data_IF_262394423888
#
_entry.id   IF_262394423888
#
_cell.length_a   1.000
_cell.length_b   1.000
_cell.length_c   1.000
_cell.angle_alpha   90.00
_cell.angle_beta   90.00
_cell.angle_gamma   90.00
#
_symmetry.space_group_name_H-M   'P 1'
#
loop_
_entity.id
_entity.type
_entity.pdbx_description
1 polymer ?
#
# COMPACT_ATOMS: atom_id res chain seq x y z
N UNK A 1 17.12 6.91 -0.99
CA UNK A 1 16.90 5.93 -0.48
C UNK A 1 14.86 5.95 -0.18
N UNK A 2 14.86 4.92 -0.58
CA UNK A 2 13.11 5.27 -0.37
C UNK A 2 12.16 4.45 0.76
N UNK A 3 12.25 5.60 2.00
CA UNK A 3 12.03 5.49 3.50
C UNK A 3 10.42 5.04 3.63
N UNK A 4 9.75 4.89 2.66
CA UNK A 4 8.07 4.63 2.48
C UNK A 4 8.13 2.65 1.82
N UNK A 5 8.30 2.64 0.76
CA UNK A 5 8.08 1.51 0.34
C UNK A 5 9.40 0.43 0.48
N UNK A 6 10.41 1.06 1.18
CA UNK A 6 11.26 -0.08 1.15
C UNK A 6 10.91 -1.08 2.86
N UNK A 7 11.01 -0.07 3.64
CA UNK A 7 10.19 -0.29 4.96
C UNK A 7 8.87 -2.20 4.87
N UNK A 8 7.81 -1.59 4.26
CA UNK A 8 6.68 -2.38 3.92
C UNK A 8 7.21 -3.48 2.97
N UNK A 9 8.03 -3.53 2.10
CA UNK A 9 8.56 -4.69 0.87
C UNK A 9 10.00 -5.25 2.23
N UNK A 10 10.58 -4.64 2.61
CA UNK A 10 11.16 -5.86 4.04
C UNK A 10 10.07 -6.39 4.80
N UNK A 11 9.01 -5.97 5.27
CA UNK A 11 7.93 -6.56 6.04
C UNK A 11 7.58 -8.00 5.48
N UNK A 12 7.17 -7.39 3.82
CA UNK A 12 6.58 -8.70 3.04
C UNK A 12 7.55 -9.61 3.16
N UNK A 13 8.36 -8.97 2.57
CA UNK A 13 9.92 -10.31 2.57
C UNK A 13 9.80 -11.33 4.08
N UNK A 14 9.50 -10.61 4.98
CA UNK A 14 10.53 -11.42 6.25
C UNK A 14 8.82 -12.53 6.22
N UNK A 15 8.25 -12.16 5.82
CA UNK A 15 6.53 -12.96 5.81
C UNK A 15 6.32 -13.96 4.70
N UNK A 16 7.19 -13.99 3.87
CA UNK A 16 7.10 -14.86 2.31
C UNK A 16 8.06 -15.65 2.52
N UNK A 17 7.06 -16.78 2.94
CA UNK A 17 8.03 -18.37 2.28
C UNK A 17 8.62 -18.70 0.93
N UNK A 18 9.60 -17.81 0.76
CA UNK A 18 10.49 -17.85 -0.97
C UNK A 18 11.61 -18.94 -0.80
N UNK A 19 11.28 -19.57 -1.74
CA UNK A 19 12.31 -20.68 -2.16
C UNK A 19 12.63 -20.69 -3.87
N UNK A 20 13.69 -21.08 -4.35
CA UNK A 20 14.01 -21.49 -5.82
C UNK A 20 13.13 -22.14 -6.48
N UNK A 21 12.80 -22.09 -7.54
CA UNK A 21 12.06 -22.55 -8.67
C UNK A 21 10.51 -22.03 -8.24
N UNK A 22 9.97 -21.06 -7.83
CA UNK A 22 8.96 -20.52 -7.16
C UNK A 22 8.56 -19.54 -8.40
N UNK A 23 7.28 -20.07 -8.65
CA UNK A 23 6.17 -18.74 -8.97
C UNK A 23 5.39 -17.77 -8.85
N UNK A 24 5.30 -16.60 -9.23
CA UNK A 24 5.44 -15.60 -7.92
C UNK A 24 4.10 -14.82 -8.83
N UNK A 25 3.02 -14.37 -8.40
CA UNK A 25 2.65 -12.97 -9.35
C UNK A 25 3.27 -11.65 -8.07
N UNK A 26 3.77 -10.86 -8.05
CA UNK A 26 3.72 -9.49 -7.94
C UNK A 26 2.49 -8.20 -8.01
N UNK A 27 2.10 -7.91 -7.44
CA UNK A 27 0.77 -7.14 -7.93
C UNK A 27 1.04 -5.76 -7.49
N UNK A 28 0.96 -4.81 -8.28
CA UNK A 28 0.92 -3.06 -7.70
C UNK A 28 2.28 -3.48 -7.57
N UNK A 29 3.64 -3.93 -8.79
CA UNK A 29 4.89 -3.70 -8.60
C UNK A 29 5.35 -2.23 -8.64
N UNK A 30 4.51 -1.38 -9.27
CA UNK A 30 5.48 0.17 -9.62
C UNK A 30 6.67 -0.11 -10.37
N UNK A 31 7.34 0.56 -9.91
CA UNK A 31 8.61 0.48 -10.54
C UNK A 31 9.65 -0.39 -10.30
N UNK A 32 9.40 -1.72 -10.07
CA UNK A 32 9.68 -3.11 -9.59
C UNK A 32 10.76 -3.39 -8.45
N UNK A 33 10.18 -2.82 -7.32
CA UNK A 33 10.37 -3.45 -6.23
C UNK A 33 9.20 -3.70 -5.25
N UNK A 34 9.12 -4.87 -4.68
CA UNK A 34 10.45 -5.86 -4.61
C UNK A 34 10.40 -7.05 -5.67
N UNK A 35 10.05 -7.08 -6.86
CA UNK A 35 9.75 -7.82 -7.57
C UNK A 35 11.45 -8.29 -8.25
N UNK A 36 12.14 -7.31 -8.45
CA UNK A 36 13.73 -7.78 -8.24
C UNK A 36 14.31 -8.73 -7.48
N UNK A 37 14.02 -8.29 -6.43
CA UNK A 37 14.70 -9.07 -5.44
C UNK A 37 13.69 -10.83 -5.71
N UNK A 38 12.50 -10.21 -5.55
CA UNK A 38 11.63 -11.29 -5.67
C UNK A 38 12.65 -12.90 -7.35
N UNK A 39 12.81 -12.30 -8.15
CA UNK A 39 13.32 -12.45 -9.34
C UNK A 39 14.92 -13.74 -9.09
N UNK A 40 15.23 -12.50 -8.32
CA UNK A 40 16.20 -12.67 -7.96
C UNK A 40 16.71 -14.51 -7.05
N UNK A 41 15.81 -14.60 -6.18
CA UNK A 41 15.50 -15.57 -5.44
C UNK A 41 15.12 -16.65 -5.84
N UNK A 42 13.95 -16.72 -6.71
CA UNK A 42 13.85 -18.14 -7.33
C UNK A 42 14.40 -18.18 -8.82
N UNK A 43 15.48 -17.58 -8.71
CA UNK A 43 16.27 -18.15 -10.03
C UNK A 43 15.72 -18.51 -11.11
N UNK A 44 16.95 -18.82 -12.32
CA UNK A 44 16.11 -19.29 -13.50
C UNK A 44 15.66 -20.62 -13.95
N UNK A 45 15.33 -21.33 -12.83
CA UNK A 45 14.25 -22.18 -12.68
C UNK A 45 12.46 -21.62 -11.90
N UNK A 46 12.82 -20.55 -11.44
CA UNK A 46 11.14 -19.98 -11.01
C UNK A 46 10.65 -18.79 -11.85
N UNK A 47 10.44 -18.02 -11.82
CA UNK A 47 9.52 -17.39 -12.58
C UNK A 47 8.67 -16.09 -11.83
N UNK A 48 9.10 -14.85 -12.07
CA UNK A 48 8.15 -13.98 -11.42
C UNK A 48 7.17 -13.43 -12.66
N UNK A 49 6.25 -12.84 -12.42
CA UNK A 49 5.02 -11.95 -13.10
C UNK A 49 4.80 -11.02 -12.56
N UNK A 50 5.38 -9.71 -12.79
CA UNK A 50 5.36 -8.07 -12.01
C UNK A 50 4.05 -7.53 -12.82
N UNK A 51 3.10 -7.37 -11.89
CA UNK A 51 2.04 -6.24 -12.82
C UNK A 51 1.43 -4.90 -11.97
N UNK A 52 1.27 -3.83 -12.87
CA UNK A 52 0.95 -2.57 -12.59
C UNK A 52 -0.06 -1.51 -13.19
N UNK A 53 -1.21 -1.66 -12.62
CA UNK A 53 -2.09 -0.67 -13.65
C UNK A 53 -1.49 0.24 -14.66
N UNK A 54 -0.56 1.05 -14.27
CA UNK A 54 0.56 2.50 -14.93
C UNK A 54 1.45 1.48 -16.05
N UNK A 55 0.95 1.60 -16.84
CA UNK A 55 2.00 1.54 -18.47
C UNK A 55 3.34 2.35 -17.87
N UNK A 56 3.33 3.30 -17.58
CA UNK A 56 4.74 4.31 -17.43
C UNK A 56 5.51 3.40 -16.48
N UNK A 57 4.71 3.12 -15.01
CA UNK A 57 5.45 2.31 -14.15
C UNK A 57 6.07 0.99 -14.78
N UNK A 58 5.22 0.33 -15.23
CA UNK A 58 5.88 -1.08 -16.39
C UNK A 58 7.12 -0.39 -16.98
N UNK A 59 7.02 0.96 -17.75
CA UNK A 59 7.90 0.62 -18.80
C UNK A 59 9.09 1.24 -17.74
N UNK A 60 9.14 1.90 -17.27
CA UNK A 60 10.33 1.97 -16.40
C UNK A 60 10.67 0.83 -15.66
N UNK A 61 10.36 -0.18 -15.08
CA UNK A 61 10.46 -1.25 -14.26
C UNK A 61 11.49 -2.27 -15.71
N UNK A 62 10.83 -1.78 -16.80
CA UNK A 62 11.12 -2.91 -17.85
C UNK A 62 12.68 -1.97 -18.26
N UNK A 63 12.71 -0.67 -18.49
CA UNK A 63 13.97 -0.26 -18.81
C UNK A 63 14.81 -0.19 -17.31
N UNK A 64 14.58 -0.58 -16.41
CA UNK A 64 15.62 -0.44 -15.20
C UNK A 64 16.08 -2.31 -15.12
N UNK A 65 15.49 -3.14 -15.88
CA UNK A 65 15.68 -4.44 -15.78
C UNK A 65 16.20 -5.00 -17.31
N UNK A 66 16.58 -4.48 -18.28
CA UNK A 66 17.22 -4.00 -18.80
C UNK A 66 16.93 -5.71 -19.87
N UNK A 67 18.33 -6.52 -19.97
CA UNK A 67 18.75 -7.88 -20.57
C UNK A 67 18.31 -8.98 -19.29
N UNK A 68 18.57 -8.52 -18.25
CA UNK A 68 18.78 -9.27 -16.71
C UNK A 68 17.40 -9.70 -16.68
N UNK A 69 17.82 -10.80 -15.99
CA UNK A 69 16.12 -11.80 -15.55
C UNK A 69 15.40 -12.42 -16.45
N UNK A 70 15.83 -12.86 -17.44
CA UNK A 70 15.06 -13.07 -18.07
C UNK A 70 13.53 -14.24 -17.88
N UNK A 71 13.72 -14.66 -16.36
CA UNK A 71 12.86 -14.95 -15.64
C UNK A 71 11.57 -14.19 -15.27
N UNK A 72 11.99 -12.99 -15.37
CA UNK A 72 10.87 -11.58 -14.83
C UNK A 72 10.48 -10.90 -15.78
N UNK A 73 8.91 -10.71 -15.49
CA UNK A 73 8.37 -10.30 -16.66
C UNK A 73 7.15 -9.06 -16.18
N UNK A 74 7.35 -7.90 -17.03
CA UNK A 74 6.70 -6.85 -16.76
C UNK A 74 4.97 -6.64 -17.37
N UNK A 75 4.00 -6.69 -17.28
CA UNK A 75 2.67 -6.75 -17.48
C UNK A 75 1.70 -5.26 -16.80
N UNK A 76 1.23 -4.83 -17.76
CA UNK A 76 0.47 -3.74 -17.76
C UNK A 76 -0.85 -4.29 -17.38
N UNK A 77 -1.52 -4.69 -16.27
CA UNK A 77 -2.56 -5.57 -15.71
C UNK A 77 -2.94 -4.69 -14.90
N UNK A 78 -4.70 -4.83 -14.62
CA UNK A 78 -5.40 -4.44 -13.56
C UNK A 78 -5.52 -6.02 -12.47
N UNK A 79 -5.22 -5.41 -10.92
CA UNK A 79 -5.11 -6.80 -10.07
C UNK A 79 -6.67 -6.89 -9.46
N UNK A 80 -7.47 -6.22 -10.55
CA UNK A 80 -9.26 -6.28 -10.26
C UNK A 80 -9.84 -7.32 -11.04
N UNK A 81 -8.94 -7.29 -11.97
CA UNK A 81 -9.82 -7.79 -13.05
C UNK A 81 -8.23 -8.53 -13.90
N UNK A 82 -7.59 -9.68 -13.14
CA UNK A 82 -6.72 -10.44 -13.95
C UNK A 82 -7.52 -11.98 -14.58
N UNK A 83 -6.58 -11.91 -16.13
CA UNK A 83 -7.13 -12.49 -16.76
C UNK A 83 -7.41 -14.48 -16.34
N UNK A 84 -8.54 -14.36 -16.55
CA UNK A 84 -8.96 -15.79 -16.00
C UNK A 84 -8.03 -17.25 -16.92
N UNK A 85 -7.21 -16.89 -17.81
CA UNK A 85 -5.98 -17.85 -18.53
C UNK A 85 -5.08 -17.56 -17.89
N UNK A 86 -4.90 -16.88 -16.87
CA UNK A 86 -3.04 -16.46 -16.22
C UNK A 86 -2.74 -17.64 -15.32
N UNK A 87 -1.81 -18.05 -15.05
CA UNK A 87 -1.87 -19.58 -14.80
C UNK A 87 -2.24 -19.18 -12.87
N UNK A 88 -1.80 -20.05 -12.22
CA UNK A 88 -2.09 -20.22 -10.87
C UNK A 88 -0.42 -19.74 -10.25
N UNK A 89 -0.45 -19.28 -9.00
CA UNK A 89 1.34 -19.10 -8.71
C UNK A 89 1.21 -19.61 -7.59
N UNK A 90 2.77 -19.92 -7.14
CA UNK A 90 2.84 -20.63 -5.84
C UNK A 90 2.82 -19.67 -4.69
N UNK A 91 3.16 -18.50 -4.89
CA UNK A 91 3.31 -17.54 -3.78
C UNK A 91 2.81 -16.16 -4.92
N UNK A 92 1.69 -15.17 -4.71
CA UNK A 92 1.33 -13.27 -4.62
C UNK A 92 1.51 -12.58 -3.47
N UNK A 93 2.21 -11.56 -4.25
CA UNK A 93 2.81 -10.74 -3.24
C UNK A 93 2.50 -9.56 -3.50
N UNK A 94 2.16 -8.35 -2.83
CA UNK A 94 1.70 -6.76 -3.17
C UNK A 94 2.57 -5.86 -2.26
N UNK A 95 3.45 -5.26 -2.48
CA UNK A 95 3.88 -3.95 -1.47
C UNK A 95 2.73 -2.68 -1.77
N UNK A 96 2.33 -2.45 -1.04
CA UNK A 96 1.77 -0.74 -0.77
C UNK A 96 0.17 -1.07 -1.77
N UNK A 97 -0.70 -2.33 -2.16
CA UNK A 97 -1.18 -2.32 -3.02
C UNK A 97 -2.82 -2.17 -3.11
N UNK A 98 -3.13 -3.08 -1.75
CA UNK A 98 -4.79 -2.79 -1.96
C UNK A 98 -5.33 -1.43 -1.29
N UNK A 99 -4.69 -0.57 -0.76
CA UNK A 99 -4.97 0.77 -0.40
C UNK A 99 -5.74 1.31 -1.15
N UNK A 100 -5.29 1.10 -2.24
CA UNK A 100 -6.05 2.28 -3.87
C UNK A 100 -7.18 1.32 -4.25
N UNK A 101 -7.89 0.39 -3.54
CA UNK A 101 -8.83 -0.59 -4.33
C UNK A 101 -10.23 -0.51 -3.37
N UNK A 102 -10.79 0.85 -2.98
CA UNK A 102 -11.91 1.13 -2.30
C UNK A 102 -13.34 1.72 -3.15
N UNK A 103 -14.49 0.88 -3.04
CA UNK A 103 -14.54 0.22 -1.81
C UNK A 103 -13.69 -1.52 -2.10
N UNK A 104 -13.41 -1.80 -3.33
CA UNK A 104 -13.61 -3.16 -3.50
C UNK A 104 -12.49 -4.08 -3.04
N UNK A 105 -11.58 -3.71 -1.49
CA UNK A 105 -10.39 -4.59 -1.69
C UNK A 105 -10.71 -5.98 -1.58
N UNK A 106 -11.78 -6.50 -0.93
CA UNK A 106 -12.03 -8.04 -0.04
C UNK A 106 -12.51 -8.67 -1.70
N UNK A 107 -12.91 -7.78 -2.89
CA UNK A 107 -13.42 -9.03 -4.05
C UNK A 107 -12.08 -8.68 -5.15
N UNK A 108 -10.97 -7.77 -4.90
CA UNK A 108 -9.79 -7.85 -5.43
C UNK A 108 -8.92 -8.99 -4.19
N UNK A 109 -8.78 -8.83 -3.28
CA UNK A 109 -7.96 -10.05 -2.57
C UNK A 109 -9.04 -11.23 -2.85
N UNK A 110 -9.99 -11.58 -2.94
CA UNK A 110 -10.76 -12.97 -3.28
C UNK A 110 -10.10 -13.26 -4.95
N UNK A 111 -10.19 -12.35 -5.65
CA UNK A 111 -9.54 -12.59 -7.20
C UNK A 111 -8.14 -13.24 -6.89
N UNK A 112 -7.39 -12.52 -5.95
CA UNK A 112 -6.17 -13.29 -5.96
C UNK A 112 -5.84 -14.75 -5.43
N UNK A 113 -6.50 -14.91 -4.25
CA UNK A 113 -6.66 -16.26 -4.14
C UNK A 113 -7.41 -17.10 -4.83
N UNK A 114 -8.12 -16.79 -5.95
CA UNK A 114 -8.56 -17.21 -6.87
C UNK A 114 -7.20 -18.24 -7.92
N UNK A 115 -6.08 -16.94 -7.98
CA UNK A 115 -4.86 -17.48 -8.77
C UNK A 115 -3.96 -18.00 -7.92
N UNK A 116 -4.31 -18.43 -6.86
CA UNK A 116 -3.08 -19.11 -5.56
C UNK A 116 -3.20 -20.67 -6.06
N UNK A 117 -1.97 -21.90 -6.23
CA UNK A 117 -2.11 -22.98 -6.61
C UNK A 117 -2.85 -23.47 -4.66
N UNK A 118 -2.73 -24.56 -4.53
CA UNK A 118 -3.29 -25.30 -3.33
C UNK A 118 -1.61 -25.34 -2.68
N UNK A 119 -1.76 -24.59 -1.26
CA UNK A 119 -0.33 -24.12 -0.52
C UNK A 119 0.22 -23.52 -0.80
N UNK A 120 -0.52 -22.26 -1.91
CA UNK A 120 0.00 -21.25 -2.50
C UNK A 120 0.01 -20.16 -1.50
N UNK A 121 1.24 -19.22 -1.01
CA UNK A 121 0.97 -18.02 0.07
C UNK A 121 0.48 -16.72 -0.43
N UNK A 122 -0.56 -16.04 -0.25
CA UNK A 122 -0.89 -14.48 0.08
C UNK A 122 -0.20 -14.09 0.93
N UNK A 123 1.04 -12.65 0.07
CA UNK A 123 1.57 -12.00 1.22
C UNK A 123 1.35 -10.39 0.66
N UNK A 124 0.54 -9.55 1.73
CA UNK A 124 0.63 -8.54 1.33
C UNK A 124 0.88 -7.19 2.33
N UNK A 125 1.39 -6.20 1.43
CA UNK A 125 1.10 -4.71 3.01
C UNK A 125 0.88 -3.33 2.54
N UNK A 126 -0.03 -2.71 3.33
CA UNK A 126 -0.56 -1.53 3.47
C UNK A 126 -0.53 -0.82 4.51
N UNK A 127 -0.62 0.58 4.18
CA UNK A 127 -0.98 1.30 5.75
C UNK A 127 -1.85 1.09 5.80
N UNK A 128 -2.60 0.88 7.35
CA UNK A 128 -3.71 0.48 7.74
C UNK A 128 -4.31 1.55 9.03
N UNK A 129 -5.50 1.40 9.36
CA UNK A 129 -6.20 2.35 10.13
C UNK A 129 -5.49 2.70 11.43
N UNK A 130 -5.05 4.27 11.77
CA UNK A 130 -4.43 4.91 13.05
C UNK A 130 -2.97 5.37 11.86
N UNK A 131 -2.55 4.93 10.57
CA UNK A 131 -2.01 5.94 10.31
C UNK A 131 -2.29 7.22 10.12
N UNK A 132 -0.58 7.86 11.02
CA UNK A 132 -0.85 9.55 11.01
C UNK A 132 -2.09 9.89 11.61
N UNK A 133 -2.42 9.10 12.57
CA UNK A 133 -3.52 9.45 13.27
C UNK A 133 -3.55 11.21 14.30
N UNK A 134 -2.31 11.05 14.65
CA UNK A 134 -1.55 12.44 15.34
C UNK A 134 -1.90 13.83 14.07
N UNK A 135 -1.03 13.52 12.89
CA UNK A 135 -1.81 14.23 11.83
C UNK A 135 -3.62 14.59 11.63
N UNK A 136 -4.11 13.67 11.45
CA UNK A 136 -5.46 13.69 11.28
C UNK A 136 -6.22 14.51 12.74
N UNK A 137 -5.99 14.02 13.44
CA UNK A 137 -6.61 14.77 14.84
C UNK A 137 -5.90 16.26 14.97
N UNK A 138 -5.02 16.86 14.47
CA UNK A 138 -4.58 17.91 14.34
C UNK A 138 -5.07 18.90 13.15
N UNK A 139 -5.62 17.82 12.25
CA UNK A 139 -6.22 18.51 10.85
C UNK A 139 -7.72 18.54 11.44
N UNK A 140 -8.36 17.75 11.93
CA UNK A 140 -9.68 17.67 12.47
C UNK A 140 -10.32 18.54 13.24
N UNK A 141 -9.21 18.86 14.15
CA UNK A 141 -9.10 20.10 15.61
C UNK A 141 -9.33 21.70 14.51
N UNK A 142 -8.41 21.88 13.46
CA UNK A 142 -7.86 22.85 13.15
C UNK A 142 -9.36 22.98 12.39
N UNK A 143 -9.97 22.15 11.89
CA UNK A 143 -11.28 22.43 11.13
C UNK A 143 -12.30 22.59 12.15
N UNK A 144 -12.30 21.92 13.12
CA UNK A 144 -13.50 22.53 13.83
C UNK A 144 -13.09 24.03 14.35
N UNK A 145 -12.38 24.39 15.04
CA UNK A 145 -11.38 26.28 15.72
C UNK A 145 -12.81 26.66 13.77
N UNK A 146 -12.68 26.54 12.82
CA UNK A 146 -13.12 26.97 12.15
C UNK A 146 -14.76 26.88 11.59
N UNK A 147 -15.08 25.78 12.33
CA UNK A 147 -16.70 25.47 12.41
C UNK A 147 -17.21 24.64 10.94
N UNK A 148 -16.08 24.23 10.53
CA UNK A 148 -16.42 23.39 9.23
C UNK A 148 -16.86 21.74 9.31
N UNK A 149 -17.87 21.53 9.33
CA UNK A 149 -18.65 20.16 9.95
C UNK A 149 -18.41 19.48 8.50
N UNK A 150 -18.89 19.54 7.79
CA UNK A 150 -18.93 19.14 6.45
C UNK A 150 -17.44 18.68 5.85
N UNK A 151 -16.70 19.26 6.23
CA UNK A 151 -15.16 19.17 5.53
C UNK A 151 -14.54 18.24 6.87
N UNK A 152 -15.19 18.34 7.76
CA UNK A 152 -15.07 17.22 8.87
C UNK A 152 -15.79 15.80 8.86
N UNK A 153 -16.78 15.64 8.35
CA UNK A 153 -17.43 14.86 8.50
C UNK A 153 -16.95 13.69 6.83
N UNK A 154 -16.53 14.56 5.59
CA UNK A 154 -15.95 14.10 4.57
C UNK A 154 -14.21 13.56 4.35
N UNK A 155 -13.77 14.10 5.74
CA UNK A 155 -12.33 13.30 6.73
C UNK A 155 -12.48 12.03 7.49
N UNK A 156 -13.54 12.38 8.01
CA UNK A 156 -13.63 10.97 9.17
C UNK A 156 -14.71 9.87 7.99
N UNK A 157 -14.70 10.02 6.99
CA UNK A 157 -15.35 9.33 6.10
C UNK A 157 -13.97 8.39 5.51
N UNK A 158 -13.30 9.73 4.79
CA UNK A 158 -11.91 9.36 4.27
C UNK A 158 -11.24 7.89 5.80
N UNK A 159 -10.77 8.25 6.53
CA UNK A 159 -10.18 7.97 7.46
C UNK A 159 -10.54 6.55 7.69
N UNK A 160 -12.12 6.15 7.95
CA UNK A 160 -12.92 5.26 7.93
C UNK A 160 -12.65 4.56 7.19
N UNK A 161 -11.90 4.58 5.99
CA UNK A 161 -12.06 3.79 4.63
C UNK A 161 -10.62 2.80 4.59
N UNK A 162 -10.13 2.94 5.28
CA UNK A 162 -8.90 2.63 5.78
C UNK A 162 -8.85 1.35 6.86
N UNK A 163 -8.74 -0.08 6.04
CA UNK A 163 -8.90 -1.54 6.89
C UNK A 163 -7.79 -1.50 7.95
N UNK A 164 -8.93 -1.97 8.92
CA UNK A 164 -8.03 -2.21 10.48
C UNK A 164 -7.82 -3.79 10.42
N UNK A 165 -7.01 -4.03 11.21
CA UNK A 165 -6.04 -5.59 11.58
C UNK A 165 -7.62 -6.16 11.29
N UNK A 166 -8.52 -6.25 12.53
CA UNK A 166 -9.72 -7.25 12.33
C UNK A 166 -10.60 -7.31 11.38
N UNK A 167 -10.69 -6.33 10.31
CA UNK A 167 -11.58 -6.24 9.15
C UNK A 167 -10.53 -7.78 7.82
N UNK A 168 -9.11 -7.26 7.66
CA UNK A 168 -8.13 -7.82 7.40
C UNK A 168 -8.25 -9.22 7.43
N UNK A 169 -7.84 -9.24 8.64
CA UNK A 169 -8.34 -10.79 9.12
C UNK A 169 -9.26 -11.52 8.80
N UNK A 170 -10.51 -10.93 8.89
CA UNK A 170 -12.03 -11.43 8.17
C UNK A 170 -12.15 -11.97 6.89
N UNK A 171 -11.44 -10.96 6.46
CA UNK A 171 -11.47 -11.11 4.58
C UNK A 171 -10.80 -12.39 4.48
N UNK A 172 -9.29 -13.23 5.08
CA UNK A 172 -8.41 -14.31 5.19
C UNK A 172 -9.59 -15.45 5.66
N UNK A 173 -10.17 -15.07 6.82
CA UNK A 173 -11.13 -16.36 7.35
C UNK A 173 -12.25 -16.63 6.14
N UNK A 174 -12.95 -15.94 5.72
CA UNK A 174 -14.19 -15.66 4.76
C UNK A 174 -13.61 -16.47 3.43
N UNK A 175 -12.09 -15.66 3.24
CA UNK A 175 -11.51 -16.81 1.67
C UNK A 175 -10.75 -17.92 2.65
N UNK A 176 -11.32 -18.59 3.44
CA UNK A 176 -10.30 -19.89 4.14
C UNK A 176 -9.53 -20.35 3.96
N UNK A 177 -8.74 -19.47 3.72
CA UNK A 177 -6.93 -19.10 4.30
C UNK A 177 -6.90 -19.73 5.20
N UNK A 178 -5.53 -20.48 5.68
CA UNK A 178 -4.90 -21.34 6.87
C UNK A 178 -3.91 -20.44 7.19
N UNK A 179 -3.02 -20.37 8.47
CA UNK A 179 -1.88 -19.80 9.10
C UNK A 179 -1.93 -18.48 8.36
N UNK A 180 -2.82 -17.92 8.66
CA UNK A 180 -3.53 -16.18 8.99
C UNK A 180 -2.43 -15.59 10.16
N UNK A 181 -1.66 -14.91 9.42
CA UNK A 181 -1.26 -13.75 10.09
C UNK A 181 -1.36 -12.13 9.60
N UNK A 182 -2.19 -11.68 10.56
CA UNK A 182 -2.04 -10.20 10.30
C UNK A 182 -1.32 -9.28 11.26
N UNK A 183 -0.39 -8.74 11.13
CA UNK A 183 0.21 -8.15 12.02
C UNK A 183 1.14 -6.62 11.83
N UNK A 184 0.81 -5.71 12.62
CA UNK A 184 1.26 -4.01 12.37
C UNK A 184 2.22 -3.50 13.31
N UNK A 185 3.49 -3.03 12.05
CA UNK A 185 4.74 -2.85 13.09
C UNK A 185 4.48 -0.91 12.79
N UNK A 186 4.67 0.00 13.73
CA UNK A 186 4.80 1.01 13.16
C UNK A 186 6.23 1.91 12.48
N UNK A 187 5.81 2.49 11.89
CA UNK A 187 6.85 2.83 11.46
C UNK A 187 7.10 4.41 11.46
N UNK A 188 8.37 5.14 12.01
CA UNK A 188 8.68 6.83 11.99
C UNK A 188 8.90 7.33 10.72
N UNK A 189 8.27 8.25 10.35
CA UNK A 189 8.23 9.26 9.34
C UNK A 189 8.88 10.48 9.23
N UNK A 190 10.01 10.91 9.39
CA UNK A 190 10.05 12.36 9.86
C UNK A 190 9.83 13.12 8.58
N UNK A 191 9.57 14.26 8.98
CA UNK A 191 8.53 15.12 8.11
C UNK A 191 9.70 16.76 8.36
N UNK A 192 9.92 17.47 7.23
CA UNK A 192 10.56 18.59 7.38
C UNK A 192 9.74 19.76 8.12
N UNK A 193 10.54 20.59 9.37
CA UNK A 193 9.98 21.49 10.04
C UNK A 193 9.08 22.66 9.38
N UNK A 194 8.16 23.01 10.29
CA UNK A 194 7.09 24.47 9.84
C UNK A 194 6.18 23.58 8.39
N UNK A 195 6.32 25.17 7.55
CA UNK A 195 5.95 25.06 6.19
C UNK A 195 6.43 24.04 4.94
N UNK A 196 7.94 23.22 5.16
CA UNK A 196 8.54 22.10 4.64
C UNK A 196 7.54 20.84 4.61
N UNK A 197 6.79 20.74 5.70
CA UNK A 197 6.03 20.02 5.81
C UNK A 197 5.10 19.31 5.14
N UNK A 198 4.79 20.34 4.75
CA UNK A 198 3.23 21.07 3.12
C UNK A 198 3.93 20.49 2.34
N UNK A 199 5.07 20.23 1.48
CA UNK A 199 5.18 20.24 0.48
C UNK A 199 6.48 18.72 0.76
N UNK A 200 6.33 17.97 1.59
CA UNK A 200 6.74 16.69 1.66
C UNK A 200 6.23 15.28 1.09
N UNK A 201 7.31 14.59 0.55
CA UNK A 201 6.69 14.16 -1.28
C UNK A 201 5.57 12.74 -0.99
N UNK A 202 6.16 12.17 0.36
CA UNK A 202 4.66 11.20 0.56
C UNK A 202 3.71 11.55 0.99
N UNK A 203 3.50 12.99 2.00
CA UNK A 203 2.50 13.52 2.11
C UNK A 203 1.57 14.02 0.86
N UNK A 204 2.47 14.55 0.12
CA UNK A 204 1.77 15.19 -1.27
C UNK A 204 0.99 14.02 -1.86
N UNK A 205 1.73 12.73 -2.52
CA UNK A 205 1.68 11.73 -3.41
C UNK A 205 0.00 10.78 -2.75
N UNK A 206 -0.74 11.40 -2.09
CA UNK A 206 -1.33 10.89 -1.60
C UNK A 206 -2.37 11.82 -0.16
N UNK A 207 -1.71 11.44 0.86
CA UNK A 207 -2.45 11.80 1.85
C UNK A 207 -2.33 12.89 2.25
N UNK A 208 -2.14 14.45 2.06
CA UNK A 208 -1.90 15.68 2.42
C UNK A 208 -3.61 16.07 1.08
N UNK A 209 -3.11 15.69 -0.10
CA UNK A 209 -3.91 15.79 -1.64
C UNK A 209 -5.09 15.54 -0.93
N UNK A 210 -5.42 13.99 -0.57
CA UNK A 210 -7.15 13.72 0.11
C UNK A 210 -7.25 14.06 1.14
N UNK A 211 -6.39 14.89 1.85
CA UNK A 211 -6.98 15.98 2.83
C UNK A 211 -7.49 17.06 2.54
N UNK A 212 -6.99 17.72 1.54
CA UNK A 212 -7.20 18.64 0.65
C UNK A 212 -8.58 18.65 0.24
N UNK A 213 -8.75 17.54 -0.59
CA UNK A 213 -10.08 16.94 -1.25
C UNK A 213 -11.78 16.99 -0.46
N UNK A 214 -11.01 16.93 1.05
CA UNK A 214 -12.03 16.99 1.84
C UNK A 214 -12.54 18.50 2.07
N UNK A 215 -12.36 19.75 1.29
CA UNK A 215 -12.48 20.64 1.17
C UNK A 215 -13.16 21.46 -0.12
N UNK A 216 -14.12 22.19 -0.03
CA UNK A 216 -14.89 22.58 -1.04
C UNK A 216 -14.35 23.88 -1.67
N UNK A 217 -13.48 24.69 -0.86
CA UNK A 217 -12.58 25.67 -0.90
C UNK A 217 -11.28 25.84 -0.57
N UNK A 218 -10.61 25.83 -1.90
CA UNK A 218 -9.41 25.25 -1.74
C UNK A 218 -8.68 26.52 -0.97
N UNK A 219 -8.62 28.31 -0.72
CA UNK A 219 -8.32 28.95 0.00
C UNK A 219 -8.01 28.71 1.41
N UNK A 220 -9.55 28.48 1.86
CA UNK A 220 -10.30 27.82 3.20
C UNK A 220 -9.15 26.76 3.53
N UNK A 221 -8.74 25.31 2.52
CA UNK A 221 -7.98 24.18 2.63
C UNK A 221 -6.79 24.86 3.00
N UNK A 222 -6.09 25.92 2.25
CA UNK A 222 -4.65 26.25 2.35
C UNK A 222 -4.71 27.04 4.02
N UNK A 223 -5.73 27.87 4.20
CA UNK A 223 -5.78 28.25 5.83
C UNK A 223 -5.25 27.25 6.76
N UNK A 224 -6.19 26.25 6.64
CA UNK A 224 -6.35 25.46 7.62
C UNK A 224 -4.80 24.22 7.52
N UNK A 225 -4.51 24.37 6.30
CA UNK A 225 -3.14 23.37 6.43
C UNK A 225 -2.25 24.14 6.71
N UNK A 226 -1.83 25.93 6.45
CA UNK A 226 -0.75 26.47 6.55
C UNK A 226 -1.11 26.65 8.24
N UNK A 227 -2.17 26.49 9.10
CA UNK A 227 -2.09 26.26 10.33
C UNK A 227 -1.67 25.37 10.99
N UNK A 228 -2.18 24.01 11.00
CA UNK A 228 -1.54 22.90 10.57
C UNK A 228 -0.08 22.75 10.73
N UNK A 229 0.56 23.45 10.02
CA UNK A 229 2.32 23.40 9.52
C UNK A 229 2.77 24.19 10.58
N UNK A 230 2.07 25.86 11.35
CA UNK A 230 2.80 25.98 12.04
C UNK A 230 2.99 25.01 13.66
N UNK A 231 2.77 24.19 13.61
CA UNK A 231 2.32 23.63 14.72
C UNK A 231 2.68 22.30 14.67
N UNK A 232 3.91 21.64 13.47
CA UNK A 232 4.10 20.44 12.77
C UNK A 232 5.12 19.70 13.90
N UNK A 233 5.88 20.35 15.25
CA UNK A 233 6.55 19.40 16.05
C UNK A 233 5.35 18.99 16.97
N UNK A 234 4.04 19.34 17.33
CA UNK A 234 3.20 18.72 18.12
C UNK A 234 3.23 17.68 17.90
N UNK A 235 2.99 17.23 16.58
CA UNK A 235 2.45 15.68 16.25
C UNK A 235 3.37 15.03 15.35
N UNK A 236 4.75 15.15 15.56
CA UNK A 236 5.75 14.51 14.69
C UNK A 236 6.17 13.89 15.68
N UNK A 237 7.49 12.42 15.51
CA UNK A 237 7.06 12.48 13.93
C UNK A 237 5.67 11.70 13.63
N UNK A 238 5.60 11.55 12.25
CA UNK A 238 3.95 10.70 11.91
C UNK A 238 4.68 9.37 12.15
N UNK A 239 3.51 8.89 12.55
CA UNK A 239 3.53 7.25 12.81
C UNK A 239 2.85 6.53 11.65
N UNK A 240 3.12 5.55 10.62
CA UNK A 240 2.86 5.14 9.65
C UNK A 240 2.27 3.58 10.40
N UNK A 241 1.09 2.98 10.65
CA UNK A 241 0.62 1.77 10.88
C UNK A 241 0.87 0.39 9.53
N UNK A 242 2.29 0.10 9.49
CA UNK A 242 2.67 -0.81 8.30
C UNK A 242 2.19 -2.37 8.47
N UNK A 243 0.72 -2.40 8.04
CA UNK A 243 0.08 -3.60 8.45
C UNK A 243 0.71 -4.81 6.81
N UNK A 244 0.85 -5.58 7.77
CA UNK A 244 1.36 -7.23 6.60
C UNK A 244 0.23 -8.09 7.02
N UNK A 245 -0.14 -8.95 6.05
CA UNK A 245 -1.57 -9.90 5.74
C UNK A 245 -0.71 -11.31 5.29
N UNK A 246 -0.72 -12.23 5.97
CA UNK A 246 -0.20 -13.57 4.99
C UNK A 246 -0.82 -15.01 5.45
N UNK A 247 -1.46 -15.37 3.99
CA UNK A 247 -2.29 -16.73 4.27
C UNK A 247 -1.78 -17.56 3.46
N UNK A 248 -2.47 -18.64 3.70
CA UNK A 248 -2.43 -20.10 2.70
C UNK A 248 -3.39 -20.53 2.14
N UNK A 249 -3.58 -20.71 0.91
CA UNK A 249 -4.96 -21.91 0.47
C UNK A 249 -4.74 -23.08 0.65
#
# INVERSE_FOLDING_TARGET
DDYWSTPFAESLLQHLDLYPGASILDIACGNGIPAFYLAEQVGPTGQVLAIDLSGRQVESARTIQGAQLPWLRFECLDMRALPPHLPCFDRITGNLSVMFLRPHRFEAVQGLVEHLKSDGQLVLTFPSLGTFDSLWRRIDHEMAEHGLLVERHRLETYLAERPSVEEVHGWLERLRLTRIVVTEYPLNVATGPGQAFLYHPLLRSGFLDDAYECFDDRGLANQVMTSVAKDVESFTPLIAQRCVLSGWK
#
